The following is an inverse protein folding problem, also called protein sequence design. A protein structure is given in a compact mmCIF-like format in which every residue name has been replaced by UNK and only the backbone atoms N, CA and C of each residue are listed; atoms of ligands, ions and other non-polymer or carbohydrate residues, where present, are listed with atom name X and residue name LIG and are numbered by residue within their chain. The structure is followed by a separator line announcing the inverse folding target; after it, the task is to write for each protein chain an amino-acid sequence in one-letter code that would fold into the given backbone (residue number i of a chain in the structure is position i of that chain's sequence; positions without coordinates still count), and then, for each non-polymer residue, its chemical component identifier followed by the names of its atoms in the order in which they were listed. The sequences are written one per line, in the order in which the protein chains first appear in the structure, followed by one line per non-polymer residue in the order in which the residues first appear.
data_IF_863594216710
#
_entry.id   IF_863594216710
#
_cell.length_a   1.000
_cell.length_b   1.000
_cell.length_c   1.000
_cell.angle_alpha   90.00
_cell.angle_beta   90.00
_cell.angle_gamma   90.00
#
_symmetry.space_group_name_H-M   'P 1'
#
loop_
_entity.id
_entity.type
_entity.pdbx_description
1 polymer ?
#
# COMPACT_ATOMS: atom_id res chain seq x y z
N UNK A 1 44.06 -23.34 2.76
CA UNK A 1 42.77 -22.72 2.98
C UNK A 1 41.99 -23.57 2.34
N UNK A 2 40.84 -24.38 3.18
CA UNK A 2 40.04 -25.02 2.83
C UNK A 2 38.65 -24.27 2.87
N UNK A 3 38.00 -24.01 1.41
CA UNK A 3 36.82 -23.60 1.25
C UNK A 3 35.88 -24.41 1.94
N UNK A 4 35.47 -23.73 2.89
CA UNK A 4 34.36 -24.51 4.13
C UNK A 4 32.45 -23.94 2.40
N UNK A 5 32.50 -25.02 2.12
CA UNK A 5 30.90 -25.00 1.52
C UNK A 5 30.13 -23.99 2.05
N UNK A 6 29.19 -23.12 2.80
CA UNK A 6 28.16 -22.86 3.27
C UNK A 6 27.12 -23.19 2.56
N UNK A 7 26.46 -24.16 2.56
CA UNK A 7 24.88 -24.94 1.48
C UNK A 7 24.25 -23.70 2.37
N UNK A 8 23.77 -23.09 1.41
CA UNK A 8 22.48 -21.67 1.96
C UNK A 8 21.16 -22.39 2.92
N UNK A 9 21.73 -21.87 3.79
CA UNK A 9 20.36 -22.08 4.59
C UNK A 9 18.80 -22.20 3.88
N UNK A 10 18.50 -23.68 3.79
CA UNK A 10 17.14 -23.39 3.49
C UNK A 10 15.99 -22.79 4.20
N UNK A 11 15.86 -21.42 4.18
CA UNK A 11 14.66 -20.97 5.02
C UNK A 11 12.91 -21.06 4.33
N UNK A 12 12.57 -21.71 6.00
CA UNK A 12 11.02 -22.66 5.20
C UNK A 12 10.31 -20.94 4.78
N UNK A 13 9.18 -21.00 3.98
CA UNK A 13 8.25 -20.20 3.80
C UNK A 13 7.06 -20.23 5.26
N UNK A 14 7.08 -19.21 5.66
CA UNK A 14 5.79 -19.27 6.65
C UNK A 14 4.66 -19.06 5.82
N UNK A 15 3.37 -20.24 7.22
CA UNK A 15 2.31 -20.11 6.67
C UNK A 15 1.51 -18.78 6.19
N UNK A 16 0.03 -19.20 5.72
CA UNK A 16 -0.64 -17.80 5.64
C UNK A 16 -1.50 -17.08 6.96
N UNK A 17 -1.52 -18.36 7.99
CA UNK A 17 -2.19 -18.19 9.30
C UNK A 17 -0.75 -17.20 9.91
N UNK A 18 1.09 -17.78 10.00
CA UNK A 18 1.79 -16.78 10.30
C UNK A 18 1.93 -15.63 10.10
N UNK A 19 1.96 -15.64 8.70
CA UNK A 19 1.73 -14.26 8.23
C UNK A 19 0.72 -13.19 8.41
N UNK A 20 -0.45 -13.54 8.01
CA UNK A 20 -2.06 -12.58 9.11
C UNK A 20 -1.07 -12.19 10.57
N UNK A 21 -0.62 -13.11 11.59
CA UNK A 21 -0.11 -13.16 12.34
C UNK A 21 1.03 -11.78 12.66
N UNK A 22 2.12 -12.28 11.57
CA UNK A 22 2.86 -11.09 11.43
C UNK A 22 2.79 -9.74 11.10
N UNK A 23 1.32 -9.61 9.92
CA UNK A 23 1.24 -8.33 9.69
C UNK A 23 0.65 -7.93 10.90
N UNK A 24 -0.39 -8.31 11.41
CA UNK A 24 -1.04 -7.92 13.00
C UNK A 24 -0.19 -7.17 13.71
N UNK A 25 1.15 -8.24 13.85
CA UNK A 25 2.24 -7.36 15.04
C UNK A 25 3.12 -6.36 14.54
N UNK A 26 3.38 -6.80 13.18
CA UNK A 26 4.53 -6.13 12.76
C UNK A 26 4.02 -4.03 11.94
N UNK A 27 2.23 -4.24 11.65
CA UNK A 27 1.87 -2.95 10.93
C UNK A 27 1.57 -1.89 12.27
N UNK A 28 2.11 -0.66 12.41
CA UNK A 28 2.10 -0.06 13.37
C UNK A 28 1.70 1.29 12.45
N UNK A 29 0.69 2.34 13.33
CA UNK A 29 0.48 3.60 12.62
C UNK A 29 1.70 4.43 12.30
N UNK A 30 1.73 5.61 11.85
CA UNK A 30 2.94 6.42 11.41
C UNK A 30 3.37 6.96 12.88
N UNK A 31 2.69 7.10 13.70
CA UNK A 31 2.99 8.17 14.96
C UNK A 31 2.97 6.89 16.14
N UNK A 32 2.78 6.05 16.00
CA UNK A 32 3.30 4.41 17.25
C UNK A 32 4.60 4.27 16.39
N UNK A 33 4.77 4.36 15.06
CA UNK A 33 6.01 4.20 14.37
C UNK A 33 7.34 5.09 14.43
N UNK A 34 6.60 6.51 14.28
CA UNK A 34 7.85 7.96 14.98
C UNK A 34 8.11 7.33 16.74
N UNK A 35 7.36 7.17 17.49
CA UNK A 35 7.48 6.87 18.65
C UNK A 35 8.34 5.55 19.09
N UNK A 36 7.74 4.67 18.47
CA UNK A 36 9.26 3.62 18.70
C UNK A 36 10.19 3.22 18.21
N UNK A 37 10.74 4.49 16.91
CA UNK A 37 12.07 4.84 16.77
C UNK A 37 12.92 5.56 17.75
N UNK A 38 11.76 6.46 18.45
CA UNK A 38 12.98 7.51 19.30
C UNK A 38 13.35 6.89 20.42
N UNK A 39 12.22 5.84 20.74
CA UNK A 39 12.29 5.25 21.96
C UNK A 39 13.23 3.70 21.98
N UNK A 40 13.80 3.59 20.75
CA UNK A 40 14.97 2.57 20.18
C UNK A 40 15.86 3.68 20.39
N UNK A 41 16.22 4.59 19.55
CA UNK A 41 17.59 5.63 19.37
C UNK A 41 17.40 6.24 20.55
N UNK A 42 16.70 6.80 21.77
CA UNK A 42 17.15 7.30 22.59
C UNK A 42 17.50 6.40 24.22
N UNK A 43 17.08 5.04 23.70
CA UNK A 43 17.40 4.02 25.09
C UNK A 43 19.27 3.98 25.26
N UNK A 44 19.60 4.86 26.20
CA UNK A 44 20.73 4.87 26.78
C UNK A 44 21.10 3.40 26.74
N UNK A 45 20.28 2.20 27.40
CA UNK A 45 20.74 0.33 27.47
C UNK A 45 21.40 -0.32 26.32
N UNK A 46 20.19 0.52 25.32
CA UNK A 46 20.58 -0.22 23.85
C UNK A 46 21.29 0.58 22.68
N UNK A 47 20.94 1.38 22.87
CA UNK A 47 21.48 2.19 21.75
C UNK A 47 22.60 3.45 22.05
N UNK A 48 23.93 3.25 22.74
CA UNK A 48 24.69 4.59 23.21
C UNK A 48 25.66 4.88 22.27
N UNK A 49 25.48 5.40 20.80
CA UNK A 49 26.49 5.95 20.60
C UNK A 49 27.68 6.87 20.72
N UNK A 50 27.51 7.47 21.73
CA UNK A 50 28.58 7.85 22.47
C UNK A 50 29.72 7.38 23.07
N UNK A 51 29.06 6.09 23.60
CA UNK A 51 30.02 5.18 24.43
C UNK A 51 30.80 4.44 23.37
N UNK A 52 29.92 3.89 21.83
CA UNK A 52 30.82 2.83 20.80
C UNK A 52 31.83 3.52 20.49
N UNK A 53 32.77 2.23 21.07
CA UNK A 53 34.52 2.76 20.65
C UNK A 53 34.68 2.82 19.30
N UNK A 54 33.80 2.43 18.34
CA UNK A 54 34.42 2.64 17.11
C UNK A 54 33.54 3.91 16.53
N UNK A 55 32.48 4.60 16.85
CA UNK A 55 31.87 5.65 16.87
C UNK A 55 33.14 6.88 17.38
N UNK A 56 33.64 6.61 18.13
CA UNK A 56 34.32 7.72 18.91
C UNK A 56 36.07 7.54 18.29
N UNK A 57 36.00 6.39 18.12
CA UNK A 57 37.45 6.51 16.59
C UNK A 57 37.43 6.73 15.53
N UNK A 58 36.54 6.84 14.89
CA UNK A 58 35.93 8.19 13.99
C UNK A 58 35.73 9.04 14.47
N UNK A 59 35.34 9.37 15.48
CA UNK A 59 35.13 11.05 16.00
C UNK A 59 33.93 11.44 15.56
N UNK A 60 32.79 10.48 15.22
CA UNK A 60 31.38 10.40 15.05
C UNK A 60 30.68 10.67 15.85
N UNK A 61 29.55 12.43 15.59
CA UNK A 61 28.55 12.36 16.44
C UNK A 61 27.21 12.04 15.46
N UNK A 62 26.32 11.42 16.66
CA UNK A 62 25.23 10.68 15.69
C UNK A 62 23.68 11.40 16.97
N UNK A 63 23.53 12.35 15.73
CA UNK A 63 21.86 12.99 16.05
C UNK A 63 21.20 11.84 16.82
N UNK A 64 20.30 11.76 17.94
CA UNK A 64 19.34 10.82 17.84
C UNK A 64 18.07 11.33 17.06
N UNK A 65 18.38 12.17 17.23
CA UNK A 65 16.74 13.11 16.47
C UNK A 65 16.44 13.01 15.11
N UNK A 66 15.00 12.39 14.49
CA UNK A 66 14.73 12.41 13.60
C UNK A 66 14.78 14.55 12.89
N UNK A 67 15.31 14.33 11.36
CA UNK A 67 15.91 15.60 11.05
C UNK A 67 14.05 16.24 10.49
N UNK A 68 14.03 17.40 10.58
CA UNK A 68 13.05 18.45 9.99
C UNK A 68 12.89 18.77 8.79
N UNK A 69 12.37 18.15 7.90
CA UNK A 69 12.12 18.67 6.59
C UNK A 69 10.71 19.14 5.91
N UNK A 70 11.32 20.47 5.19
CA UNK A 70 10.21 21.24 4.97
C UNK A 70 9.74 20.81 3.52
N UNK A 71 8.29 20.36 3.85
CA UNK A 71 8.03 19.72 2.51
C UNK A 71 6.80 20.61 2.09
N UNK A 72 6.30 20.19 1.15
CA UNK A 72 5.22 20.76 -0.29
C UNK A 72 3.94 19.89 -0.36
N UNK A 73 2.79 20.29 0.23
CA UNK A 73 1.50 19.24 -0.45
C UNK A 73 1.28 19.87 -1.34
N UNK A 74 1.51 19.29 -2.93
CA UNK A 74 0.88 19.32 -4.20
C UNK A 74 -0.90 19.63 -3.89
N UNK A 75 -1.40 20.49 -5.03
CA UNK A 75 -2.76 20.24 -5.10
C UNK A 75 -3.44 19.43 -5.71
N UNK A 76 -4.34 18.93 -5.67
CA UNK A 76 -5.22 17.65 -6.27
C UNK A 76 -5.14 18.27 -7.84
N UNK A 77 -4.56 17.34 -8.89
CA UNK A 77 -5.02 17.77 -10.26
C UNK A 77 -6.27 17.93 -10.60
N UNK A 78 -7.20 18.45 -11.46
CA UNK A 78 -8.17 18.76 -12.07
C UNK A 78 -8.48 17.10 -12.95
N UNK A 79 -9.41 16.60 -12.18
CA UNK A 79 -10.10 14.90 -12.93
C UNK A 79 -10.85 15.44 -14.22
N UNK A 80 -10.57 15.41 -15.22
CA UNK A 80 -11.85 15.58 -16.27
C UNK A 80 -11.98 14.37 -16.84
N UNK A 81 -13.88 13.91 -16.45
CA UNK A 81 -14.29 12.92 -17.45
C UNK A 81 -14.84 13.43 -18.85
N UNK A 82 -15.81 13.99 -18.27
CA UNK A 82 -16.07 14.76 -20.06
C UNK A 82 -15.92 15.93 -20.05
N UNK A 83 -16.80 16.93 -21.08
CA UNK A 83 -16.48 18.40 -21.41
C UNK A 83 -17.50 18.95 -20.06
N UNK A 84 -18.57 18.05 -19.55
CA UNK A 84 -19.63 18.56 -18.38
C UNK A 84 -19.32 18.44 -16.95
N UNK A 85 -18.23 17.03 -16.80
CA UNK A 85 -17.81 16.87 -15.49
C UNK A 85 -16.60 16.73 -15.64
N UNK A 86 -16.57 17.30 -14.74
CA UNK A 86 -15.10 18.08 -14.08
C UNK A 86 -15.49 17.73 -12.21
N UNK A 87 -14.23 16.56 -11.73
CA UNK A 87 -14.03 17.16 -10.23
C UNK A 87 -13.05 17.82 -9.48
N UNK A 88 -14.15 18.66 -9.21
CA UNK A 88 -13.12 19.86 -8.65
C UNK A 88 -13.33 19.64 -7.33
N UNK A 89 -11.80 20.77 -6.55
CA UNK A 89 -11.41 20.67 -5.51
C UNK A 89 -12.35 20.89 -4.18
N UNK A 90 -13.56 21.32 -4.20
CA UNK A 90 -14.50 21.61 -3.22
C UNK A 90 -15.69 20.08 -2.77
N UNK A 91 -15.22 19.02 -3.95
CA UNK A 91 -16.45 18.06 -3.95
C UNK A 91 -15.61 16.79 -2.65
N UNK A 92 -14.34 17.34 -2.72
CA UNK A 92 -13.48 15.75 -1.64
C UNK A 92 -13.72 16.18 0.08
N UNK A 93 -14.56 14.99 0.43
CA UNK A 93 -14.07 14.80 1.76
C UNK A 93 -12.89 13.83 2.23
N UNK A 94 -11.77 13.55 1.30
CA UNK A 94 -10.76 13.21 2.12
C UNK A 94 -9.20 12.87 1.05
N UNK A 95 -8.30 13.14 1.82
CA UNK A 95 -6.97 13.24 0.75
C UNK A 95 -6.75 11.88 -0.44
N UNK A 96 -6.47 12.55 -1.41
CA UNK A 96 -5.92 11.36 -2.74
C UNK A 96 -6.94 10.67 -3.21
N UNK A 97 -8.30 10.92 -2.61
CA UNK A 97 -9.39 9.67 -2.91
C UNK A 97 -10.67 10.50 -3.98
N UNK A 98 -11.01 10.00 -5.04
CA UNK A 98 -12.62 10.52 -5.68
C UNK A 98 -12.78 9.25 -6.05
N UNK A 99 -13.89 9.90 -5.90
CA UNK A 99 -15.63 8.80 -6.08
C UNK A 99 -16.14 8.79 -7.51
N UNK A 100 -15.79 7.71 -8.65
CA UNK A 100 -16.33 7.57 -9.78
C UNK A 100 -17.82 6.98 -10.27
N UNK A 101 -18.48 7.36 -8.77
CA UNK A 101 -20.11 6.26 -9.00
C UNK A 101 -21.16 7.14 -9.60
N UNK A 102 -20.98 7.95 -10.57
CA UNK A 102 -21.59 8.78 -11.40
C UNK A 102 -20.90 9.24 -12.45
N UNK A 103 -19.78 8.33 -12.94
CA UNK A 103 -19.15 9.76 -14.04
C UNK A 103 -18.51 8.38 -15.01
N UNK A 104 -18.86 9.08 -16.38
CA UNK A 104 -18.71 8.36 -18.05
C UNK A 104 -17.05 8.20 -18.16
N UNK A 105 -16.74 6.82 -19.03
CA UNK A 105 -15.25 7.42 -19.18
C UNK A 105 -15.14 8.59 -20.07
N UNK A 106 -13.93 8.86 -20.27
CA UNK A 106 -13.42 10.03 -20.69
C UNK A 106 -13.48 10.11 -22.60
N UNK A 107 -13.19 9.15 -22.89
CA UNK A 107 -13.60 7.93 -24.24
C UNK A 107 -14.28 6.84 -23.96
N UNK A 108 -15.40 6.81 -24.08
CA UNK A 108 -16.48 5.37 -23.56
C UNK A 108 -16.32 4.60 -24.93
N UNK A 109 -15.91 3.41 -24.54
CA UNK A 109 -15.82 2.16 -25.82
C UNK A 109 -17.16 1.69 -25.87
N UNK A 110 -17.92 1.37 -26.97
CA UNK A 110 -18.89 0.64 -26.70
C UNK A 110 -18.30 -0.77 -26.54
N UNK A 111 -19.05 -1.55 -25.41
CA UNK A 111 -19.24 -2.67 -25.06
C UNK A 111 -19.16 -3.83 -25.99
N UNK A 112 -18.20 -4.12 -26.60
CA UNK A 112 -18.01 -5.34 -27.14
C UNK A 112 -19.23 -6.20 -27.70
N UNK A 113 -20.04 -6.49 -28.99
CA UNK A 113 -21.10 -7.12 -29.14
C UNK A 113 -21.00 -8.98 -29.11
N UNK A 114 -19.83 -9.24 -28.75
CA UNK A 114 -19.76 -10.78 -28.84
C UNK A 114 -18.58 -10.32 -27.12
N UNK A 115 -19.20 -11.68 -26.99
CA UNK A 115 -18.33 -11.65 -25.52
C UNK A 115 -19.36 -12.88 -24.59
N UNK A 116 -18.15 -13.87 -23.69
CA UNK A 116 -18.33 -15.05 -22.48
C UNK A 116 -17.58 -15.40 -21.82
N UNK A 117 -19.03 -15.25 -20.68
CA UNK A 117 -18.16 -15.88 -19.20
C UNK A 117 -17.97 -17.24 -18.99
N UNK A 118 -16.71 -17.21 -18.73
CA UNK A 118 -16.36 -18.66 -18.84
C UNK A 118 -16.24 -19.04 -17.38
N UNK A 119 -17.47 -19.69 -16.52
CA UNK A 119 -17.11 -20.42 -15.03
C UNK A 119 -16.13 -21.59 -14.44
N UNK A 120 -15.08 -21.29 -14.06
CA UNK A 120 -13.90 -22.49 -14.01
C UNK A 120 -14.13 -23.10 -12.47
N UNK A 121 -15.17 -22.09 -11.61
CA UNK A 121 -15.43 -22.61 -10.21
C UNK A 121 -16.36 -23.79 -10.42
N UNK A 122 -16.27 -24.46 -9.45
CA UNK A 122 -17.56 -25.63 -9.01
C UNK A 122 -18.38 -25.52 -7.92
N UNK A 123 -17.72 -24.46 -7.46
CA UNK A 123 -19.00 -23.96 -6.28
C UNK A 123 -19.85 -22.92 -6.81
N UNK A 124 -19.26 -22.27 -7.97
CA UNK A 124 -20.58 -21.21 -8.40
C UNK A 124 -21.54 -21.74 -9.48
N UNK A 125 -22.86 -21.31 -8.68
CA UNK A 125 -24.16 -22.14 -9.30
C UNK A 125 -24.55 -21.36 -10.81
N UNK A 126 -25.08 -21.55 -11.32
CA UNK A 126 -25.59 -20.71 -12.86
C UNK A 126 -26.22 -19.61 -12.88
N UNK A 127 -27.39 -19.76 -11.77
CA UNK A 127 -27.97 -18.40 -10.61
C UNK A 127 -26.71 -17.20 -10.79
N UNK A 128 -25.76 -17.22 -10.13
CA UNK A 128 -25.06 -16.31 -9.60
C UNK A 128 -23.62 -15.48 -10.96
N UNK A 129 -23.97 -16.77 -11.75
CA UNK A 129 -22.96 -16.06 -13.02
C UNK A 129 -24.13 -15.45 -14.00
N UNK A 130 -25.71 -15.08 -13.80
CA UNK A 130 -26.34 -14.96 -14.60
C UNK A 130 -26.92 -13.13 -14.18
N UNK A 131 -26.93 -13.57 -12.68
CA UNK A 131 -27.26 -12.09 -11.36
C UNK A 131 -25.85 -11.34 -11.90
N UNK A 132 -24.42 -11.74 -11.84
CA UNK A 132 -23.08 -10.96 -12.49
C UNK A 132 -23.28 -10.75 -13.59
N UNK A 133 -23.90 -11.42 -14.83
CA UNK A 133 -23.45 -10.76 -16.32
C UNK A 133 -24.89 -9.33 -16.09
N UNK A 134 -26.24 -9.66 -15.54
CA UNK A 134 -27.03 -8.41 -15.42
C UNK A 134 -26.92 -7.48 -15.07
N UNK A 135 -25.63 -7.33 -13.65
CA UNK A 135 -24.91 -6.79 -12.74
C UNK A 135 -23.97 -5.99 -13.64
N UNK A 136 -23.34 -7.04 -14.59
CA UNK A 136 -22.07 -6.28 -15.26
C UNK A 136 -22.55 -5.59 -16.59
N UNK A 137 -23.82 -5.56 -16.93
CA UNK A 137 -24.35 -5.51 -18.05
C UNK A 137 -25.04 -4.17 -17.58
N UNK A 138 -26.10 -3.83 -16.89
CA UNK A 138 -26.46 -2.54 -16.00
C UNK A 138 -25.35 -1.36 -15.67
N UNK A 139 -24.14 -1.71 -15.33
CA UNK A 139 -22.84 -1.02 -15.28
C UNK A 139 -22.25 -0.59 -16.16
N UNK A 140 -21.96 -1.30 -17.42
CA UNK A 140 -22.07 -1.26 -18.60
C UNK A 140 -22.57 -0.51 -19.56
N UNK A 141 -23.68 -0.16 -19.67
CA UNK A 141 -25.06 0.68 -19.74
C UNK A 141 -24.97 1.98 -19.34
N UNK A 142 -24.17 2.40 -18.41
CA UNK A 142 -24.44 3.65 -17.84
C UNK A 142 -22.76 4.52 -17.78
#
# INVERSE_FOLDING_TARGET
MEFVDIQPIKVKRITDEQRALLCLKSSMMPLDYHQSIMEIRQNPKQQCFEQDPFINAWNFNVDVNMLKVSARILPMPQIIYTNEFHVNNEQFRSSGVWSSTKTQFHRPTKFPPVWALINLSSSLNKESCKAFYEQLRDVAAH
#
